data_IF_307254957384
#
_entry.id   IF_307254957384
#
_cell.length_a   1.000
_cell.length_b   1.000
_cell.length_c   1.000
_cell.angle_alpha   90.00
_cell.angle_beta   90.00
_cell.angle_gamma   90.00
#
_symmetry.space_group_name_H-M   'P 1'
#
loop_
_entity.id
_entity.type
_entity.pdbx_description
1 polymer ?
#
# COMPACT_ATOMS: atom_id res chain seq x y z
N UNK A 1 8.14 -11.52 -49.61
CA UNK A 1 8.57 -10.56 -48.81
C UNK A 1 7.15 -9.84 -48.10
N UNK A 2 7.31 -10.45 -46.50
CA UNK A 2 6.31 -9.92 -45.50
C UNK A 2 4.99 -10.02 -45.73
N UNK A 3 4.18 -10.85 -45.14
CA UNK A 3 2.73 -10.59 -44.40
C UNK A 3 2.83 -9.74 -43.61
N UNK A 4 2.35 -8.38 -43.03
CA UNK A 4 1.62 -7.55 -42.31
C UNK A 4 0.61 -7.92 -41.64
N UNK A 5 0.39 -8.76 -40.84
CA UNK A 5 -0.83 -9.36 -40.04
C UNK A 5 -0.19 -8.32 -38.77
N UNK A 6 -1.23 -7.02 -38.87
CA UNK A 6 -0.96 -5.72 -37.84
C UNK A 6 -1.69 -6.46 -36.37
N UNK A 7 -0.92 -6.81 -35.98
CA UNK A 7 -1.44 -7.60 -34.80
C UNK A 7 -2.10 -6.90 -33.94
N UNK A 8 -2.83 -7.39 -33.15
CA UNK A 8 -4.24 -6.97 -31.97
C UNK A 8 -3.37 -5.98 -31.64
N UNK A 9 -4.51 -4.68 -31.72
CA UNK A 9 -4.05 -4.00 -30.13
C UNK A 9 -4.53 -4.47 -29.14
N UNK A 10 -3.56 -5.07 -28.29
CA UNK A 10 -3.70 -5.33 -27.03
C UNK A 10 -3.73 -3.54 -26.27
N UNK A 11 -4.92 -3.31 -26.48
CA UNK A 11 -5.11 -2.09 -25.27
C UNK A 11 -5.31 -2.68 -23.75
N UNK A 12 -3.94 -2.70 -23.44
CA UNK A 12 -3.52 -3.70 -22.16
C UNK A 12 -4.15 -2.11 -21.47
N UNK A 13 -5.38 -2.31 -20.89
CA UNK A 13 -5.77 -1.62 -19.61
C UNK A 13 -5.26 -1.53 -18.36
N UNK A 14 -3.94 -0.74 -18.75
CA UNK A 14 -2.93 -0.69 -17.31
C UNK A 14 -4.04 -0.03 -16.55
N UNK A 15 -4.78 -0.71 -15.68
CA UNK A 15 -5.50 0.11 -14.49
C UNK A 15 -3.75 0.51 -13.65
N UNK A 16 -3.93 1.98 -13.91
CA UNK A 16 -3.05 2.72 -13.32
C UNK A 16 -3.42 2.36 -11.37
N UNK A 17 -2.47 1.70 -11.20
CA UNK A 17 -2.80 1.83 -9.91
C UNK A 17 -1.90 2.69 -8.97
N UNK A 18 -2.81 3.83 -8.80
CA UNK A 18 -2.20 4.65 -7.38
C UNK A 18 -2.34 3.84 -6.38
N UNK A 19 -1.45 2.78 -6.22
CA UNK A 19 -1.46 2.77 -5.04
C UNK A 19 -1.30 3.57 -3.94
N UNK A 20 -1.20 3.94 -3.12
CA UNK A 20 -1.30 4.49 -2.13
C UNK A 20 0.21 4.22 -1.50
N UNK A 21 1.27 5.12 -0.94
CA UNK A 21 2.44 4.97 -0.47
C UNK A 21 2.69 3.05 0.34
N UNK A 22 3.26 2.50 -0.09
CA UNK A 22 3.53 1.03 0.41
C UNK A 22 4.10 1.44 1.62
N UNK A 23 3.47 0.67 2.95
CA UNK A 23 3.88 0.78 3.82
C UNK A 23 4.75 -0.56 4.42
N UNK A 24 5.08 -1.36 3.01
CA UNK A 24 5.52 -2.34 3.80
C UNK A 24 4.99 -3.65 4.13
N UNK A 25 3.41 -3.45 4.69
CA UNK A 25 2.97 -4.38 5.66
C UNK A 25 3.23 -6.00 5.86
N UNK A 26 3.02 -6.38 5.12
CA UNK A 26 3.55 -7.99 4.83
C UNK A 26 4.69 -8.35 4.96
N UNK A 27 6.04 -7.30 4.42
CA UNK A 27 7.10 -7.81 4.68
C UNK A 27 7.81 -7.49 6.00
N UNK A 28 7.31 -6.79 6.94
CA UNK A 28 7.10 -6.64 8.13
C UNK A 28 6.69 -7.04 9.14
N UNK A 29 5.62 -7.62 8.38
CA UNK A 29 4.61 -8.46 9.68
C UNK A 29 5.50 -9.94 9.55
N UNK A 30 5.91 -10.02 8.11
CA UNK A 30 6.94 -11.55 7.68
C UNK A 30 8.25 -11.38 8.86
N UNK A 31 9.09 -9.96 8.98
CA UNK A 31 9.91 -10.04 9.64
C UNK A 31 9.88 -10.22 11.05
N UNK A 32 8.78 -9.74 11.41
CA UNK A 32 8.07 -9.73 12.99
C UNK A 32 8.20 -10.91 13.34
N UNK A 33 7.18 -12.11 12.60
CA UNK A 33 7.13 -13.67 13.09
C UNK A 33 8.27 -14.13 12.87
N UNK A 34 9.22 -14.44 11.84
CA UNK A 34 10.72 -14.33 12.33
C UNK A 34 11.68 -14.41 13.65
N UNK A 35 11.54 -13.01 13.84
CA UNK A 35 11.71 -12.56 15.25
C UNK A 35 10.93 -13.26 16.59
N UNK A 36 9.88 -13.96 16.71
CA UNK A 36 9.37 -14.35 17.26
C UNK A 36 9.46 -15.76 17.35
N UNK A 37 9.66 -16.41 16.02
CA UNK A 37 10.53 -18.09 16.13
C UNK A 37 11.61 -17.76 16.43
N UNK A 38 12.78 -17.39 15.89
CA UNK A 38 14.13 -17.13 16.66
C UNK A 38 14.26 -17.13 18.14
N UNK A 39 12.84 -16.40 18.37
CA UNK A 39 13.37 -16.17 19.95
C UNK A 39 12.51 -17.11 20.78
N UNK A 40 11.77 -18.17 19.95
CA UNK A 40 10.96 -19.51 20.75
C UNK A 40 12.13 -20.21 21.00
N UNK A 41 12.86 -20.32 19.83
CA UNK A 41 14.13 -21.42 19.80
C UNK A 41 15.52 -20.95 20.23
N UNK A 42 14.84 -20.04 21.06
CA UNK A 42 16.26 -19.39 22.39
C UNK A 42 15.60 -19.96 24.14
N UNK A 43 14.73 -20.58 23.74
CA UNK A 43 14.63 -20.95 25.09
C UNK A 43 13.28 -20.76 25.40
N UNK A 44 12.79 -18.81 25.51
CA UNK A 44 11.57 -18.02 25.92
C UNK A 44 10.02 -18.53 26.22
N UNK A 45 9.96 -20.23 25.88
CA UNK A 45 8.98 -20.87 26.35
C UNK A 45 7.48 -20.53 25.07
N UNK A 46 6.44 -21.34 25.12
CA UNK A 46 5.01 -21.20 24.36
C UNK A 46 4.54 -19.89 24.83
N UNK A 47 4.49 -19.23 25.93
CA UNK A 47 3.85 -18.35 26.51
C UNK A 47 4.45 -16.85 25.81
N UNK A 48 5.97 -17.11 25.89
CA UNK A 48 6.38 -15.39 25.15
C UNK A 48 6.24 -15.10 23.45
N UNK A 49 6.46 -16.41 23.25
CA UNK A 49 6.11 -16.66 21.39
C UNK A 49 4.58 -16.48 21.40
N UNK A 50 3.70 -16.90 21.52
CA UNK A 50 2.29 -16.50 21.41
C UNK A 50 1.85 -15.11 21.54
N UNK A 51 2.61 -13.99 22.56
CA UNK A 51 2.28 -13.09 23.21
C UNK A 51 3.35 -12.00 21.84
N UNK A 52 4.87 -12.78 21.50
CA UNK A 52 4.90 -12.43 20.55
C UNK A 52 4.49 -12.31 19.18
N UNK A 53 3.87 -13.38 18.61
CA UNK A 53 2.76 -13.73 17.38
C UNK A 53 1.44 -12.62 17.83
N UNK A 54 1.11 -12.32 18.48
CA UNK A 54 -0.21 -11.08 19.27
C UNK A 54 0.44 -10.29 18.81
N UNK A 55 1.59 -9.92 19.46
CA UNK A 55 2.17 -8.26 18.79
C UNK A 55 2.21 -7.77 17.47
N UNK A 56 2.87 -8.89 16.99
CA UNK A 56 2.91 -9.06 15.07
C UNK A 56 1.89 -8.99 14.29
N UNK A 57 0.69 -9.72 15.04
CA UNK A 57 -0.49 -9.25 14.43
C UNK A 57 -1.62 -8.20 14.74
N UNK A 58 -1.13 -7.28 15.55
CA UNK A 58 -1.97 -6.16 16.21
C UNK A 58 -1.31 -5.23 15.40
N UNK A 59 0.11 -5.21 14.45
CA UNK A 59 0.74 -4.25 14.44
C UNK A 59 0.90 -4.38 13.23
N UNK A 60 0.68 -5.65 12.43
CA UNK A 60 0.42 -6.07 11.05
C UNK A 60 -1.33 -5.03 10.55
N UNK A 61 -2.06 -5.33 11.79
CA UNK A 61 -3.30 -4.85 11.49
C UNK A 61 -3.57 -3.41 11.48
N UNK A 62 -2.76 -2.72 12.27
CA UNK A 62 -2.28 -1.28 12.16
C UNK A 62 -1.90 -0.68 10.97
N UNK A 63 -0.96 -1.42 10.61
CA UNK A 63 -0.08 -0.86 9.39
C UNK A 63 -0.99 -1.30 8.39
N UNK A 64 -1.66 -2.06 7.68
CA UNK A 64 -2.97 -2.31 6.99
C UNK A 64 -3.58 -1.72 6.84
N UNK A 65 -4.46 -0.82 8.04
CA UNK A 65 -5.76 -0.12 8.23
C UNK A 65 -4.81 1.45 7.88
N UNK A 66 -3.89 1.16 8.21
CA UNK A 66 -3.30 2.50 7.35
C UNK A 66 -3.27 2.78 5.90
N UNK A 67 -2.60 1.50 5.18
CA UNK A 67 -2.41 1.19 4.00
C UNK A 67 -3.75 1.51 2.98
N UNK A 68 -4.47 0.74 3.31
CA UNK A 68 -5.84 1.04 3.16
C UNK A 68 -6.33 2.53 3.48
N UNK A 69 -6.29 3.14 4.15
CA UNK A 69 -6.87 4.44 4.17
C UNK A 69 -6.00 5.29 3.01
N UNK A 70 -5.21 5.14 2.81
CA UNK A 70 -3.71 5.95 1.87
C UNK A 70 -3.82 5.60 0.60
N UNK A 71 -4.69 4.48 0.36
CA UNK A 71 -5.20 3.70 -0.95
C UNK A 71 -6.49 4.56 -1.03
N UNK A 72 -6.96 4.54 -0.50
CA UNK A 72 -8.61 5.51 -0.59
C UNK A 72 -8.23 6.83 -0.80
N UNK A 73 -7.29 7.43 -0.37
CA UNK A 73 -6.98 8.90 -0.31
C UNK A 73 -6.07 9.12 -1.81
N UNK A 74 -5.44 8.12 -2.13
CA UNK A 74 -4.72 8.23 -3.35
C UNK A 74 -5.77 7.91 -4.56
N UNK A 75 -6.61 7.18 -4.55
CA UNK A 75 -7.95 6.99 -5.39
C UNK A 75 -9.06 8.34 -5.44
N UNK A 76 -9.20 8.85 -4.29
CA UNK A 76 -9.39 10.28 -4.31
C UNK A 76 -9.18 11.16 -5.36
N UNK A 77 -7.44 11.24 -4.65
CA UNK A 77 -6.86 12.02 -5.13
C UNK A 77 -6.39 12.25 -6.90
N UNK A 78 -6.39 11.08 -7.11
CA UNK A 78 -6.51 10.75 -8.40
C UNK A 78 -7.44 11.65 -9.54
N UNK A 79 -8.59 11.28 -9.17
CA UNK A 79 -10.07 11.60 -9.64
C UNK A 79 -9.58 13.08 -9.38
N UNK A 80 -9.37 14.15 -8.37
CA UNK A 80 -9.27 15.36 -8.20
C UNK A 80 -8.36 15.54 -9.26
N UNK A 81 -6.94 15.29 -9.66
CA UNK A 81 -5.76 15.56 -10.38
C UNK A 81 -6.37 15.61 -11.70
N UNK A 82 -7.40 14.16 -12.17
CA UNK A 82 -8.06 14.23 -13.56
C UNK A 82 -8.81 15.24 -14.00
N UNK A 83 -9.41 15.95 -13.04
CA UNK A 83 -10.43 17.24 -13.36
C UNK A 83 -9.84 17.94 -13.19
N UNK A 84 -8.71 18.63 -12.36
CA UNK A 84 -7.96 19.83 -12.29
C UNK A 84 -6.66 19.59 -13.57
N UNK A 85 -6.81 19.26 -14.86
CA UNK A 85 -5.78 18.75 -15.26
C UNK A 85 -5.66 20.00 -15.96
N UNK A 86 -4.64 21.01 -15.98
CA UNK A 86 -4.32 22.37 -16.59
C UNK A 86 -4.51 23.42 -15.74
N UNK A 87 -4.91 23.07 -14.75
CA UNK A 87 -5.06 24.34 -13.56
C UNK A 87 -4.10 24.08 -12.52
N UNK A 88 -3.03 24.99 -11.81
CA UNK A 88 -2.40 24.75 -10.69
C UNK A 88 -2.68 25.05 -9.29
N UNK A 89 -3.64 25.81 -9.36
CA UNK A 89 -4.25 26.03 -8.08
C UNK A 89 -5.31 24.76 -7.53
N UNK A 90 -5.91 24.19 -8.72
CA UNK A 90 -6.58 23.25 -8.84
C UNK A 90 -6.00 21.77 -8.16
N UNK A 91 -4.73 21.71 -8.67
CA UNK A 91 -3.90 20.87 -8.52
C UNK A 91 -3.34 20.44 -7.26
N UNK A 92 -2.74 22.03 -6.74
CA UNK A 92 -2.58 22.60 -5.16
C UNK A 92 -3.47 21.61 -4.57
N UNK A 93 -4.65 22.77 -4.18
CA UNK A 93 -5.77 21.64 -3.66
C UNK A 93 -6.17 20.23 -3.70
N UNK A 94 -5.93 19.87 -4.59
CA UNK A 94 -6.35 17.88 -4.82
C UNK A 94 -4.60 17.82 -3.46
N UNK A 95 -3.54 18.14 -3.76
CA UNK A 95 -2.44 17.62 -2.88
C UNK A 95 -2.39 17.80 -1.63
N UNK A 96 -3.31 19.02 -1.23
CA UNK A 96 -3.43 19.62 0.19
C UNK A 96 -4.99 18.59 0.70
N UNK A 97 -5.82 17.92 -0.33
CA UNK A 97 -6.52 17.26 0.29
C UNK A 97 -6.47 15.96 0.66
N UNK A 98 -5.34 15.78 -0.52
CA UNK A 98 -4.55 14.24 -0.05
C UNK A 98 -3.52 14.30 0.78
N UNK A 99 -3.02 15.80 1.64
CA UNK A 99 -2.34 15.19 2.53
C UNK A 99 -2.99 14.95 4.57
N UNK A 100 -4.14 16.01 3.82
CA UNK A 100 -5.24 15.93 4.94
C UNK A 100 -5.73 14.68 5.24
N UNK A 101 -6.24 13.66 4.35
CA UNK A 101 -6.67 12.85 4.29
C UNK A 101 -6.16 11.66 4.74
N UNK A 102 -4.78 11.35 4.02
CA UNK A 102 -3.35 10.19 4.76
C UNK A 102 -3.25 10.84 6.43
N UNK A 103 -3.47 11.79 6.76
CA UNK A 103 -3.18 12.09 8.22
C UNK A 103 -1.90 12.31 8.55
N UNK A 104 -1.35 12.92 7.49
CA UNK A 104 0.20 13.96 8.10
C UNK A 104 -0.44 14.90 9.41
#
# INVERSE_FOLDING_TARGET
>A
MLAIVTAVFLSAYSVVQADGPDYDCEARNRACVEACDNAADTGKGANAYNRCLEGCRKSNKICTERQQSANVCAEAFRSCISEAAGDDDAMEGCRDAYRSCKGD
#
